data_IF_173820576949
#
_entry.id   IF_173820576949
#
_cell.length_a   1.000
_cell.length_b   1.000
_cell.length_c   1.000
_cell.angle_alpha   90.00
_cell.angle_beta   90.00
_cell.angle_gamma   90.00
#
_symmetry.space_group_name_H-M   'P 1'
#
loop_
_entity.id
_entity.type
_entity.pdbx_description
1 polymer ?
#
# COMPACT_ATOMS: atom_id res chain seq x y z
N UNK A 1 -22.50 -1.66 -6.36
CA UNK A 1 -21.04 -1.42 -7.10
C UNK A 1 -20.49 -2.28 -6.97
N UNK A 2 -20.08 -3.20 -7.78
CA UNK A 2 -18.99 -4.21 -7.92
C UNK A 2 -17.50 -3.84 -7.77
N UNK A 3 -16.67 -3.89 -6.72
CA UNK A 3 -15.35 -3.39 -7.37
C UNK A 3 -14.34 -4.91 -7.36
N UNK A 4 -13.79 -4.67 -8.39
CA UNK A 4 -13.03 -6.25 -8.89
C UNK A 4 -11.87 -6.18 -7.64
N UNK A 5 -11.37 -7.30 -6.62
CA UNK A 5 -10.97 -7.45 -5.47
C UNK A 5 -9.11 -7.50 -6.07
N UNK A 6 -9.41 -8.14 -7.66
CA UNK A 6 -7.87 -8.66 -7.87
C UNK A 6 -7.61 -7.07 -8.49
N UNK A 7 -7.93 -6.23 -9.10
CA UNK A 7 -7.61 -4.98 -9.64
C UNK A 7 -7.30 -4.38 -8.36
N UNK A 8 -7.79 -4.21 -7.04
CA UNK A 8 -7.93 -3.43 -5.79
C UNK A 8 -6.18 -3.88 -5.61
N UNK A 9 -5.93 -5.42 -5.41
CA UNK A 9 -4.73 -5.44 -4.50
C UNK A 9 -3.45 -5.50 -5.48
N UNK A 10 -3.75 -5.49 -6.91
CA UNK A 10 -2.64 -5.45 -7.46
C UNK A 10 -2.10 -4.06 -7.98
N UNK A 11 -3.20 -2.76 -7.42
CA UNK A 11 -3.03 -1.42 -7.56
C UNK A 11 -2.08 -1.06 -6.38
N UNK A 12 -2.54 -1.85 -4.66
CA UNK A 12 -2.11 -1.96 -3.95
C UNK A 12 -0.76 -2.07 -3.66
N UNK A 13 -0.23 -3.57 -4.40
CA UNK A 13 1.20 -3.57 -4.19
C UNK A 13 2.26 -2.68 -5.43
N UNK A 14 1.32 -2.00 -6.07
CA UNK A 14 1.74 -1.28 -6.94
C UNK A 14 2.26 0.02 -5.67
N UNK A 15 1.20 0.60 -4.90
CA UNK A 15 1.73 1.17 -4.23
C UNK A 15 2.44 0.91 -2.89
N UNK A 16 2.90 -0.26 -2.61
CA UNK A 16 3.47 -0.91 -1.54
C UNK A 16 5.04 -0.54 -2.02
N UNK A 17 5.51 -1.43 -3.15
CA UNK A 17 6.13 -1.17 -4.06
C UNK A 17 7.09 -0.10 -4.14
N UNK A 18 6.38 0.94 -4.36
CA UNK A 18 6.44 2.82 -4.19
C UNK A 18 6.61 3.40 -3.14
N UNK A 19 6.30 2.77 -1.53
CA UNK A 19 6.51 2.92 -0.34
C UNK A 19 8.43 2.87 -0.26
N UNK A 20 8.58 1.20 -0.74
CA UNK A 20 9.87 0.88 -0.68
C UNK A 20 10.77 1.68 -1.06
N UNK A 21 10.21 2.23 -2.32
CA UNK A 21 11.31 2.63 -3.20
C UNK A 21 11.96 4.29 -2.76
N UNK A 22 10.88 4.50 -2.01
CA UNK A 22 10.49 5.91 -1.78
C UNK A 22 11.13 5.87 -0.27
N UNK A 23 11.79 4.41 0.46
CA UNK A 23 12.30 5.01 2.08
C UNK A 23 13.44 4.02 1.91
N UNK A 24 14.08 4.10 0.75
CA UNK A 24 15.38 3.31 0.24
C UNK A 24 15.80 4.54 0.13
N UNK A 25 17.22 4.70 1.53
CA UNK A 25 18.31 5.59 1.84
C UNK A 25 19.19 5.11 0.72
N UNK A 26 20.49 6.01 0.51
CA UNK A 26 21.80 5.80 0.17
C UNK A 26 22.69 4.24 0.46
N UNK A 27 22.09 3.98 1.73
CA UNK A 27 22.71 2.69 2.41
C UNK A 27 22.49 1.94 2.18
N UNK A 28 23.98 0.90 2.08
CA UNK A 28 23.28 -0.68 1.54
C UNK A 28 22.74 -0.73 3.03
N UNK A 29 21.69 -2.01 2.55
CA UNK A 29 20.94 -2.86 3.63
C UNK A 29 21.13 -4.57 2.67
N UNK A 30 21.81 -5.52 3.65
CA UNK A 30 22.06 -6.23 3.81
C UNK A 30 21.52 -7.17 4.89
N UNK A 31 20.84 -8.54 4.14
CA UNK A 31 20.19 -9.19 4.82
C UNK A 31 20.97 -10.24 5.12
N UNK A 32 21.24 -10.54 6.83
CA UNK A 32 22.57 -11.30 7.62
C UNK A 32 22.47 -12.63 7.12
N UNK A 33 21.20 -13.48 6.54
CA UNK A 33 21.21 -14.77 5.88
C UNK A 33 21.50 -15.33 4.96
N UNK A 34 20.90 -14.46 4.04
CA UNK A 34 20.74 -14.59 2.74
C UNK A 34 22.21 -13.78 1.59
N UNK A 35 22.56 -13.10 2.60
CA UNK A 35 23.76 -11.94 1.77
C UNK A 35 23.01 -11.22 0.49
N UNK A 36 21.81 -10.77 0.75
CA UNK A 36 21.46 -10.22 -0.60
C UNK A 36 21.56 -8.37 -0.21
N UNK A 37 22.01 -7.58 -1.02
CA UNK A 37 21.72 -6.76 -0.93
C UNK A 37 20.27 -5.68 -1.55
N UNK A 38 19.87 -5.65 -0.77
CA UNK A 38 18.06 -4.91 -0.71
C UNK A 38 18.78 -3.43 -1.68
N UNK A 39 19.27 -2.70 -1.03
CA UNK A 39 19.50 -1.46 -1.87
C UNK A 39 19.78 -1.19 -3.14
N UNK A 40 20.52 -2.60 -3.98
CA UNK A 40 20.51 -2.48 -5.32
C UNK A 40 19.29 -2.80 -5.66
N UNK A 41 17.92 -3.35 -5.44
CA UNK A 41 16.91 -3.76 -5.71
C UNK A 41 16.19 -2.21 -6.24
N UNK A 42 15.38 -2.31 -7.69
CA UNK A 42 14.27 -1.42 -7.83
C UNK A 42 13.08 -1.34 -7.62
N UNK A 43 13.06 -2.52 -6.76
CA UNK A 43 11.35 -2.72 -6.45
C UNK A 43 9.96 -2.87 -7.23
N UNK A 44 10.43 -2.34 -8.90
CA UNK A 44 9.57 -1.88 -9.14
C UNK A 44 8.94 -3.24 -9.97
N UNK A 45 7.41 -3.10 -9.12
CA UNK A 45 6.31 -4.28 -10.14
C UNK A 45 7.52 -5.91 -8.68
N UNK A 46 8.06 -5.43 -7.67
CA UNK A 46 8.44 -6.56 -7.00
C UNK A 46 7.37 -7.45 -6.64
N UNK A 47 6.41 -6.98 -5.68
CA UNK A 47 5.32 -7.63 -5.10
C UNK A 47 4.44 -8.65 -6.14
N UNK A 48 4.46 -7.80 -7.51
CA UNK A 48 3.51 -8.60 -8.51
C UNK A 48 4.37 -9.61 -9.23
N UNK A 49 6.00 -9.68 -9.52
CA UNK A 49 6.65 -10.71 -9.85
C UNK A 49 6.80 -11.68 -8.77
N UNK A 50 6.99 -11.21 -7.69
CA UNK A 50 6.69 -12.45 -6.16
C UNK A 50 5.83 -13.03 -6.66
N UNK A 51 4.41 -12.38 -6.78
CA UNK A 51 3.31 -12.69 -6.99
C UNK A 51 3.22 -13.68 -7.88
N UNK A 52 3.90 -13.57 -9.45
CA UNK A 52 3.70 -14.71 -10.21
C UNK A 52 4.29 -16.09 -10.52
N UNK A 53 5.54 -15.55 -9.47
CA UNK A 53 6.63 -16.78 -9.28
C UNK A 53 6.07 -17.86 -8.12
N UNK A 54 5.13 -17.12 -7.17
CA UNK A 54 4.22 -17.99 -6.15
C UNK A 54 3.55 -18.44 -7.24
N UNK A 55 2.75 -18.18 -7.56
CA UNK A 55 1.74 -18.80 -8.75
C UNK A 55 2.11 -19.91 -9.51
N UNK A 56 3.56 -19.74 -9.60
CA UNK A 56 4.37 -20.65 -10.74
C UNK A 56 4.46 -21.52 -9.51
N UNK A 57 5.00 -22.01 -8.36
CA UNK A 57 5.20 -22.64 -7.49
C UNK A 57 4.21 -23.37 -7.14
N UNK A 58 2.96 -22.62 -6.73
CA UNK A 58 1.78 -23.35 -6.28
C UNK A 58 1.30 -23.97 -7.32
N UNK A 59 1.47 -24.27 -8.55
CA UNK A 59 0.69 -24.58 -9.59
C UNK A 59 1.73 -26.25 -9.68
N UNK A 60 3.13 -26.00 -9.70
CA UNK A 60 4.16 -27.18 -9.40
C UNK A 60 4.05 -28.14 -8.49
N UNK A 61 3.72 -27.40 -7.48
CA UNK A 61 3.04 -28.19 -6.06
C UNK A 61 1.73 -28.71 -5.59
N UNK A 62 0.99 -28.69 -7.04
CA UNK A 62 -0.21 -28.99 -6.84
C UNK A 62 -1.57 -28.05 -5.97
N UNK A 63 -0.66 -26.78 -5.57
CA UNK A 63 -1.94 -26.06 -4.53
C UNK A 63 -3.21 -25.29 -5.52
N UNK A 64 -4.37 -25.23 -5.06
CA UNK A 64 -5.34 -25.01 -5.75
C UNK A 64 -6.64 -24.49 -4.54
N UNK A 65 -7.77 -23.90 -5.07
CA UNK A 65 -8.72 -23.44 -4.19
C UNK A 65 -8.57 -22.65 -3.23
N UNK A 66 -9.14 -21.97 -2.37
CA UNK A 66 -8.63 -21.07 -1.41
C UNK A 66 -7.25 -21.08 -0.77
N UNK A 67 -6.75 -22.23 -1.01
CA UNK A 67 -5.28 -22.22 -0.52
C UNK A 67 -4.24 -21.02 -1.54
N UNK A 68 -4.27 -21.31 -2.88
CA UNK A 68 -4.32 -20.49 -4.03
C UNK A 68 -4.38 -19.40 -3.74
N UNK A 69 -5.55 -19.11 -3.60
CA UNK A 69 -6.34 -17.35 -3.52
C UNK A 69 -5.56 -16.73 -2.63
N UNK A 70 -5.50 -17.53 -1.04
CA UNK A 70 -4.76 -16.94 -0.13
C UNK A 70 -3.51 -16.57 -0.28
N UNK A 71 -2.49 -17.63 -1.14
CA UNK A 71 -1.21 -16.95 -1.57
C UNK A 71 -0.77 -16.06 -2.78
N UNK A 72 -2.36 -15.82 -3.53
CA UNK A 72 -2.46 -15.13 -4.02
C UNK A 72 -2.31 -13.43 -3.53
N UNK A 73 -2.85 -13.68 -2.45
CA UNK A 73 -3.48 -12.22 -1.92
C UNK A 73 -2.20 -12.01 -1.01
N UNK A 74 -1.70 -12.84 -0.17
CA UNK A 74 -0.38 -12.63 0.53
C UNK A 74 0.59 -12.79 -0.50
N UNK A 75 1.01 -12.86 -1.30
CA UNK A 75 2.24 -12.80 -1.88
C UNK A 75 2.45 -10.96 -2.43
N UNK A 76 0.93 -10.97 -2.82
CA UNK A 76 0.94 -9.19 -3.22
C UNK A 76 1.31 -8.00 -2.39
N UNK A 77 1.14 -8.57 -1.09
CA UNK A 77 0.75 -8.05 -0.13
C UNK A 77 2.41 -8.38 1.75
N UNK A 78 2.75 -8.94 0.75
CA UNK A 78 4.02 -9.85 1.58
C UNK A 78 4.50 -8.94 2.43
N UNK A 79 5.11 -7.05 1.95
CA UNK A 79 5.54 -6.23 2.83
C UNK A 79 5.05 -4.89 3.08
N UNK A 80 3.36 -5.59 2.71
CA UNK A 80 2.60 -4.15 3.49
C UNK A 80 3.02 -3.69 4.80
N UNK A 81 3.87 -4.34 5.91
CA UNK A 81 4.69 -3.92 7.19
C UNK A 81 5.79 -3.06 6.86
N UNK A 82 6.20 -3.01 5.52
CA UNK A 82 7.79 -2.77 5.84
C UNK A 82 7.17 -1.18 5.56
N UNK A 83 6.35 -0.54 4.81
CA UNK A 83 6.15 1.00 5.17
C UNK A 83 6.63 2.09 6.14
N UNK A 84 7.12 1.91 7.49
CA UNK A 84 7.61 1.65 8.68
C UNK A 84 8.95 1.85 9.06
N UNK A 85 9.84 0.75 8.50
CA UNK A 85 10.81 0.37 9.00
C UNK A 85 11.63 0.21 8.52
N UNK A 86 11.81 1.40 6.97
CA UNK A 86 13.16 1.42 6.34
C UNK A 86 13.91 2.44 6.52
N UNK A 87 13.02 3.79 7.10
CA UNK A 87 14.09 4.56 7.64
C UNK A 87 15.41 4.44 8.81
N UNK A 88 15.06 3.49 9.40
CA UNK A 88 15.75 2.65 10.68
C UNK A 88 16.74 1.80 10.71
N UNK A 89 17.80 2.01 9.43
CA UNK A 89 18.78 1.00 9.12
C UNK A 89 20.18 0.87 9.51
N UNK A 90 19.98 -0.04 10.22
CA UNK A 90 21.09 -0.92 10.50
C UNK A 90 21.03 -2.42 10.99
N UNK A 91 20.89 -3.07 9.66
CA UNK A 91 21.16 -4.55 9.49
C UNK A 91 20.58 -5.33 10.35
N UNK A 92 19.51 -5.35 10.85
CA UNK A 92 19.37 -6.48 11.79
C UNK A 92 18.43 -7.04 11.49
N UNK A 93 17.57 -8.75 11.71
CA UNK A 93 16.86 -9.54 12.02
C UNK A 93 15.73 -8.59 13.14
N UNK A 94 15.43 -7.85 13.45
CA UNK A 94 14.80 -6.93 13.92
C UNK A 94 13.74 -6.29 13.40
N UNK A 95 14.63 -5.58 12.04
CA UNK A 95 13.59 -5.43 11.30
C UNK A 95 12.28 -6.11 10.34
N UNK A 96 13.12 -6.95 9.79
CA UNK A 96 12.67 -8.68 9.46
C UNK A 96 11.86 -9.13 10.54
N UNK A 97 11.43 -8.77 11.90
CA UNK A 97 10.60 -9.65 12.32
C UNK A 97 9.72 -8.34 12.49
N UNK A 98 9.94 -6.83 13.00
CA UNK A 98 9.19 -5.89 12.75
C UNK A 98 8.21 -5.80 11.57
N UNK A 99 8.63 -5.70 10.49
CA UNK A 99 7.59 -5.50 9.60
C UNK A 99 6.76 -6.97 9.52
N UNK A 100 7.40 -8.18 9.69
CA UNK A 100 6.41 -9.27 9.51
C UNK A 100 5.13 -9.33 10.39
N UNK A 101 5.63 -8.73 11.91
CA UNK A 101 4.69 -8.46 13.26
C UNK A 101 3.59 -7.05 12.76
N UNK A 102 4.03 -6.22 11.65
CA UNK A 102 2.90 -4.79 11.45
C UNK A 102 2.37 -5.97 10.23
N UNK A 103 2.78 -6.49 9.67
CA UNK A 103 2.43 -6.60 8.03
C UNK A 103 1.33 -7.94 8.59
N UNK A 104 1.65 -8.82 9.50
CA UNK A 104 0.47 -9.65 10.14
C UNK A 104 -0.80 -9.20 11.07
N UNK A 105 -0.16 -8.18 12.01
CA UNK A 105 -1.32 -7.24 12.21
C UNK A 105 -2.37 -6.53 11.42
N UNK A 106 -1.80 -5.53 10.50
CA UNK A 106 -2.38 -4.74 9.37
C UNK A 106 -3.37 -5.78 8.74
N UNK A 107 -2.83 -7.19 8.14
CA UNK A 107 -3.69 -7.92 7.60
C UNK A 107 -4.64 -9.05 8.55
N UNK A 108 -4.97 -9.26 9.64
CA UNK A 108 -5.32 -9.68 10.62
C UNK A 108 -7.08 -9.50 10.33
N UNK A 109 -7.89 -8.29 10.24
CA UNK A 109 -8.94 -7.87 10.26
C UNK A 109 -9.00 -7.89 8.68
N UNK A 110 -8.53 -8.72 7.79
CA UNK A 110 -8.42 -8.77 5.72
C UNK A 110 -10.29 -9.49 6.01
N UNK A 111 -10.95 -9.08 5.43
CA UNK A 111 -12.14 -9.35 4.95
C UNK A 111 -13.22 -10.35 4.21
N UNK A 112 -12.28 -11.23 4.10
CA UNK A 112 -12.28 -12.49 2.89
C UNK A 112 -11.42 -13.62 3.46
N UNK A 113 -10.10 -13.37 3.53
CA UNK A 113 -9.34 -14.88 3.76
C UNK A 113 -8.65 -15.03 5.60
N UNK A 114 -8.55 -15.54 6.04
CA UNK A 114 -8.45 -15.32 7.50
C UNK A 114 -7.30 -15.79 7.73
N UNK A 115 -6.52 -16.73 6.89
CA UNK A 115 -5.09 -17.23 7.30
C UNK A 115 -4.26 -16.08 6.29
N UNK A 116 -4.58 -14.88 5.43
CA UNK A 116 -3.62 -13.99 4.95
C UNK A 116 -2.48 -13.20 6.21
N UNK A 117 -2.73 -13.14 7.42
CA UNK A 117 -2.01 -12.44 8.71
C UNK A 117 -1.08 -13.44 8.78
N UNK A 118 -1.09 -14.65 8.90
CA UNK A 118 -1.10 -15.97 9.42
C UNK A 118 0.65 -16.09 8.31
N UNK A 119 0.61 -16.00 6.85
CA UNK A 119 1.53 -16.18 5.94
C UNK A 119 2.44 -15.00 5.77
N UNK A 120 1.61 -14.07 6.08
CA UNK A 120 2.67 -12.97 6.34
C UNK A 120 3.68 -12.82 7.62
N UNK A 121 2.94 -13.41 8.58
CA UNK A 121 3.89 -13.45 10.01
C UNK A 121 5.32 -14.21 9.44
N UNK A 122 5.27 -15.38 8.87
CA UNK A 122 5.92 -16.64 8.70
C UNK A 122 6.26 -16.51 7.37
N UNK A 123 6.54 -15.46 6.46
CA UNK A 123 7.52 -15.40 5.33
C UNK A 123 8.54 -14.81 5.13
N UNK A 124 9.25 -14.55 5.79
CA UNK A 124 10.57 -14.22 6.14
C UNK A 124 11.29 -15.69 7.21
N UNK A 125 10.91 -16.50 7.41
CA UNK A 125 10.97 -17.59 7.57
C UNK A 125 12.36 -18.87 6.61
N UNK A 126 12.78 -19.21 7.65
CA UNK A 126 14.06 -20.40 6.61
C UNK A 126 13.94 -21.17 7.76
N UNK A 127 13.79 -22.84 6.20
CA UNK A 127 13.76 -23.84 6.65
C UNK A 127 14.59 -24.36 7.86
N UNK A 128 15.46 -24.24 8.21
CA UNK A 128 16.58 -24.19 9.17
C UNK A 128 16.29 -23.92 10.56
N UNK A 129 15.43 -22.83 10.18
CA UNK A 129 15.08 -22.08 11.62
C UNK A 129 16.03 -20.69 12.18
N UNK A 130 16.74 -20.27 11.14
CA UNK A 130 17.66 -19.15 11.15
C UNK A 130 16.66 -17.83 10.87
N UNK A 131 15.38 -17.73 10.52
CA UNK A 131 14.86 -17.32 10.03
C UNK A 131 14.18 -15.73 11.31
N UNK A 132 12.95 -14.95 10.48
CA UNK A 132 12.53 -14.20 11.85
C UNK A 132 11.83 -14.51 13.23
N UNK A 133 10.94 -15.11 13.30
CA UNK A 133 10.01 -15.47 14.34
C UNK A 133 11.09 -17.20 14.79
N UNK A 134 12.32 -17.15 14.10
CA UNK A 134 12.61 -19.21 14.39
C UNK A 134 11.63 -19.99 14.66
N UNK A 135 10.96 -20.61 13.70
CA UNK A 135 9.89 -21.48 13.15
C UNK A 135 10.78 -22.36 12.21
N UNK A 136 10.42 -23.24 11.88
CA UNK A 136 11.46 -23.93 11.55
C UNK A 136 10.53 -25.57 10.60
N UNK A 137 11.29 -25.60 9.42
CA UNK A 137 10.32 -26.91 8.64
C UNK A 137 8.86 -27.20 8.49
N UNK A 138 8.17 -27.90 8.78
CA UNK A 138 7.10 -27.79 8.82
C UNK A 138 6.23 -27.42 9.74
N UNK A 139 6.68 -26.27 10.21
CA UNK A 139 5.91 -25.47 11.19
C UNK A 139 5.72 -24.24 10.29
N UNK A 140 6.57 -23.87 9.52
CA UNK A 140 6.37 -23.01 7.95
C UNK A 140 5.26 -23.12 8.17
N UNK A 141 3.71 -22.29 7.37
CA UNK A 141 3.33 -22.64 6.25
C UNK A 141 3.67 -22.74 4.86
N UNK A 142 3.40 -23.49 4.20
CA UNK A 142 3.85 -23.86 2.76
C UNK A 142 3.60 -22.40 2.10
N UNK A 143 2.71 -21.77 1.89
CA UNK A 143 2.48 -20.52 1.33
C UNK A 143 3.91 -19.16 1.78
N UNK A 144 3.87 -19.15 3.21
CA UNK A 144 5.30 -18.12 3.64
C UNK A 144 6.21 -19.41 3.15
N UNK A 145 6.23 -20.24 2.87
CA UNK A 145 7.87 -21.01 1.99
C UNK A 145 7.70 -20.63 0.88
N UNK A 146 6.49 -20.81 -0.20
CA UNK A 146 6.21 -20.31 -1.52
C UNK A 146 6.99 -18.68 -1.50
N UNK A 147 6.75 -17.86 -0.84
CA UNK A 147 6.13 -16.28 -1.19
C UNK A 147 8.31 -16.33 -0.81
N UNK A 148 8.49 -16.87 0.47
CA UNK A 148 10.30 -16.72 0.79
C UNK A 148 11.22 -17.41 -0.58
N UNK A 149 10.72 -18.04 -1.24
CA UNK A 149 11.36 -18.23 -2.29
C UNK A 149 11.36 -17.50 -3.48
N UNK A 150 9.91 -16.97 -3.65
CA UNK A 150 9.39 -16.08 -4.82
C UNK A 150 10.19 -14.55 -4.18
N UNK A 151 10.07 -14.25 -3.45
CA UNK A 151 10.75 -13.06 -2.85
C UNK A 151 12.05 -13.09 -3.11
N UNK A 152 12.82 -13.73 -2.77
CA UNK A 152 14.32 -14.17 -2.84
C UNK A 152 15.14 -14.43 -4.26
N UNK A 153 14.15 -14.89 -4.85
CA UNK A 153 14.09 -15.09 -6.72
C UNK A 153 14.27 -13.99 -7.44
N UNK A 154 13.25 -12.97 -6.69
CA UNK A 154 12.95 -11.81 -7.39
C UNK A 154 14.35 -10.66 -6.94
N UNK A 155 14.64 -10.79 -5.84
CA UNK A 155 15.62 -9.97 -5.66
C UNK A 155 16.98 -9.78 -5.55
N UNK A 156 17.36 -11.36 -6.27
CA UNK A 156 18.25 -11.97 -6.95
C UNK A 156 18.46 -11.62 -8.69
N UNK A 157 17.45 -11.00 -8.88
CA UNK A 157 17.14 -10.74 -10.40
C UNK A 157 17.57 -9.32 -10.48
N UNK A 158 17.99 -8.87 -11.47
CA UNK A 158 19.30 -7.56 -11.72
C UNK A 158 18.17 -7.63 -13.73
N UNK A 159 17.77 -6.31 -13.23
CA UNK A 159 17.02 -5.84 -14.81
C UNK A 159 17.88 -5.58 -15.31
N UNK A 160 19.48 -5.12 -15.09
CA UNK A 160 19.99 -4.93 -16.26
C UNK A 160 20.47 -5.80 -17.10
N UNK A 161 20.50 -7.17 -16.73
CA UNK A 161 21.01 -8.50 -17.34
C UNK A 161 19.97 -9.23 -18.02
N UNK A 162 20.03 -9.08 -18.96
CA UNK A 162 18.77 -10.17 -19.91
C UNK A 162 19.04 -11.76 -18.69
N UNK A 163 17.76 -12.29 -18.93
CA UNK A 163 17.49 -13.35 -18.31
C UNK A 163 18.44 -14.92 -18.30
N UNK A 164 18.11 -14.95 -19.83
CA UNK A 164 19.47 -15.99 -20.40
C UNK A 164 21.05 -15.83 -19.77
N UNK A 165 21.09 -14.83 -19.39
CA UNK A 165 22.86 -14.72 -18.85
C UNK A 165 22.61 -14.69 -17.24
N UNK A 166 21.76 -14.24 -17.20
CA UNK A 166 21.54 -14.59 -15.08
C UNK A 166 20.91 -15.63 -14.52
N UNK A 167 20.26 -16.30 -15.43
CA UNK A 167 19.23 -17.84 -15.01
C UNK A 167 20.07 -18.87 -14.25
N UNK A 168 21.15 -19.53 -14.88
CA UNK A 168 22.31 -20.48 -14.20
C UNK A 168 22.78 -19.84 -12.95
N UNK A 169 22.90 -18.36 -12.74
CA UNK A 169 23.12 -18.19 -11.16
C UNK A 169 22.47 -18.34 -10.30
N UNK A 170 21.07 -17.39 -10.65
CA UNK A 170 20.26 -17.52 -10.11
C UNK A 170 19.36 -18.95 -9.17
N UNK A 171 19.41 -20.06 -10.21
CA UNK A 171 19.02 -21.51 -10.01
C UNK A 171 20.17 -21.66 -9.23
N UNK A 172 21.66 -21.73 -9.61
CA UNK A 172 22.45 -22.27 -8.63
C UNK A 172 22.36 -21.75 -6.98
N UNK A 173 22.22 -20.69 -7.09
CA UNK A 173 22.19 -20.12 -5.37
C UNK A 173 21.08 -20.64 -4.90
N UNK A 174 19.51 -20.55 -5.48
CA UNK A 174 18.37 -21.37 -4.99
C UNK A 174 18.71 -22.71 -4.72
N UNK A 175 19.16 -23.76 -5.38
CA UNK A 175 20.14 -25.11 -5.14
C UNK A 175 20.81 -24.91 -4.03
N UNK A 176 21.74 -24.11 -3.86
CA UNK A 176 22.82 -23.95 -2.90
C UNK A 176 21.96 -24.00 -1.66
N UNK A 177 20.94 -23.44 -1.41
CA UNK A 177 20.20 -23.40 -0.28
C UNK A 177 19.45 -23.80 0.61
N UNK A 178 18.86 -25.21 -0.54
CA UNK A 178 18.02 -26.26 -0.19
C UNK A 178 18.56 -26.56 1.06
N UNK A 179 17.34 -26.84 2.09
CA UNK A 179 17.76 -26.93 3.41
C UNK A 179 18.16 -26.16 4.35
N UNK A 180 18.36 -25.39 3.78
CA UNK A 180 18.54 -24.18 4.91
C UNK A 180 17.94 -22.96 5.02
N UNK A 181 17.25 -22.21 3.56
CA UNK A 181 16.27 -21.66 3.64
C UNK A 181 15.49 -21.54 3.24
N UNK A 182 15.87 -23.02 2.09
CA UNK A 182 14.26 -23.88 1.48
C UNK A 182 14.33 -24.88 1.71
N UNK A 183 12.88 -25.39 1.73
CA UNK A 183 12.11 -26.74 2.14
C UNK A 183 12.66 -27.34 0.76
N UNK A 184 13.23 -28.61 0.83
CA UNK A 184 13.51 -29.33 -0.29
C UNK A 184 12.26 -29.29 -1.71
N UNK A 185 11.33 -29.32 -1.08
CA UNK A 185 9.83 -29.45 -1.87
C UNK A 185 9.67 -28.26 -3.24
N UNK A 186 9.72 -27.08 -2.20
CA UNK A 186 9.83 -25.67 -2.45
C UNK A 186 11.21 -25.81 -3.78
N UNK A 187 11.52 -26.21 -3.55
CA UNK A 187 13.04 -26.10 -4.74
C UNK A 187 12.88 -27.05 -5.57
N UNK A 188 12.65 -28.64 -5.31
CA UNK A 188 12.15 -28.79 -6.80
C UNK A 188 11.12 -28.40 -7.21
N UNK A 189 10.56 -28.16 -7.02
CA UNK A 189 8.96 -27.35 -7.82
C UNK A 189 9.88 -25.71 -8.37
N UNK A 190 10.72 -24.98 -7.87
CA UNK A 190 11.25 -24.44 -8.57
C UNK A 190 12.49 -24.33 -9.90
N UNK A 191 12.78 -25.72 -9.57
CA UNK A 191 13.73 -25.92 -10.94
C UNK A 191 12.71 -26.96 -11.88
N UNK A 192 11.97 -27.54 -11.17
CA UNK A 192 10.84 -27.93 -12.77
C UNK A 192 10.24 -26.88 -13.45
N UNK A 193 9.84 -25.31 -12.66
CA UNK A 193 9.22 -24.27 -13.56
C UNK A 193 10.18 -23.19 -13.71
N UNK A 194 11.91 -23.36 -13.34
CA UNK A 194 13.22 -22.31 -13.97
C UNK A 194 13.45 -23.25 -15.35
N UNK A 195 13.45 -24.24 -15.22
CA UNK A 195 13.33 -25.19 -16.34
C UNK A 195 13.27 -24.27 -18.34
N UNK A 196 12.10 -23.70 -17.65
CA UNK A 196 11.56 -23.20 -19.15
C UNK A 196 11.71 -21.93 -19.41
N UNK A 197 11.79 -21.75 -20.38
CA UNK A 197 12.11 -20.09 -20.78
C UNK A 197 11.16 -19.51 -20.84
N UNK A 198 9.87 -20.16 -20.91
CA UNK A 198 8.77 -19.13 -20.75
C UNK A 198 8.41 -18.31 -18.90
N UNK A 199 8.91 -19.11 -18.17
CA UNK A 199 9.08 -18.92 -16.48
C UNK A 199 10.20 -17.27 -16.92
N UNK A 200 10.89 -17.20 -17.38
CA UNK A 200 12.19 -16.46 -17.40
C UNK A 200 11.94 -15.09 -18.32
N UNK A 201 10.77 -15.39 -19.25
CA UNK A 201 11.09 -14.31 -19.91
C UNK A 201 9.68 -13.47 -19.71
N UNK A 202 8.61 -13.96 -18.77
CA UNK A 202 7.39 -13.81 -18.23
C UNK A 202 7.98 -12.63 -16.91
N UNK A 203 8.99 -13.31 -16.30
CA UNK A 203 9.63 -12.35 -15.52
C UNK A 203 10.38 -11.34 -15.86
N UNK A 204 11.02 -11.44 -17.02
CA UNK A 204 11.65 -10.36 -17.70
C UNK A 204 10.79 -9.33 -17.95
N UNK A 205 9.78 -9.56 -18.74
CA UNK A 205 8.75 -8.91 -19.22
C UNK A 205 7.85 -8.06 -18.47
N UNK A 206 8.12 -7.06 -17.57
CA UNK A 206 7.57 -6.27 -16.95
C UNK A 206 6.46 -5.55 -17.27
N UNK A 207 6.64 -5.23 -18.59
CA UNK A 207 5.96 -4.06 -19.21
C UNK A 207 4.44 -4.81 -19.79
N UNK A 208 4.59 -6.64 -19.28
CA UNK A 208 3.36 -6.93 -19.81
C UNK A 208 3.16 -8.12 -18.67
N UNK A 209 3.39 -7.47 -17.19
CA UNK A 209 3.13 -8.61 -16.30
C UNK A 209 1.93 -8.45 -16.07
N UNK A 210 0.71 -7.22 -16.01
CA UNK A 210 -0.85 -7.05 -16.04
C UNK A 210 -1.17 -8.49 -16.87
N UNK A 211 -0.61 -8.40 -18.16
CA UNK A 211 -1.53 -9.23 -18.81
C UNK A 211 -1.04 -10.65 -18.45
N UNK A 212 -0.11 -10.79 -18.12
CA UNK A 212 0.65 -12.32 -17.61
C UNK A 212 0.19 -13.13 -16.28
N UNK A 213 -0.24 -12.09 -15.54
CA UNK A 213 -1.11 -11.88 -13.95
C UNK A 213 -2.41 -12.19 -14.64
N UNK A 214 -3.06 -11.44 -15.02
CA UNK A 214 -4.48 -11.75 -15.44
C UNK A 214 -4.82 -13.18 -15.77
N UNK A 215 -3.89 -14.04 -16.73
CA UNK A 215 -4.09 -15.39 -17.39
C UNK A 215 -3.93 -16.58 -15.97
N UNK A 216 -3.36 -15.66 -14.54
CA UNK A 216 -3.00 -16.91 -13.34
C UNK A 216 -3.44 -16.56 -12.21
N UNK A 217 -4.27 -15.50 -12.69
CA UNK A 217 -5.23 -15.02 -11.27
C UNK A 217 -5.64 -15.80 -10.82
N UNK A 218 -5.96 -16.28 -9.76
CA UNK A 218 -7.12 -17.03 -9.24
C UNK A 218 -8.41 -16.90 -8.79
N UNK A 219 -8.25 -15.13 -8.49
CA UNK A 219 -10.02 -14.34 -7.49
C UNK A 219 -10.23 -13.66 -9.38
N UNK A 220 -9.92 -13.42 -10.22
CA UNK A 220 -9.85 -12.54 -11.32
C UNK A 220 -11.71 -11.83 -11.47
N UNK A 221 -12.38 -12.98 -11.16
CA UNK A 221 -13.99 -12.69 -10.86
C UNK A 221 -14.48 -12.55 -9.75
N UNK A 222 -13.77 -12.34 -8.57
CA UNK A 222 -14.02 -11.77 -6.88
C UNK A 222 -14.77 -10.27 -7.10
N UNK A 223 -16.30 -10.05 -6.58
CA UNK A 223 -16.23 -8.64 -6.64
C UNK A 223 -16.71 -8.25 -5.28
N UNK A 224 -16.20 -7.62 -5.07
CA UNK A 224 -15.95 -6.82 -3.77
C UNK A 224 -17.19 -5.69 -3.62
N UNK A 225 -18.24 -5.93 -2.60
CA UNK A 225 -19.29 -4.84 -2.23
C UNK A 225 -18.87 -3.69 -1.48
N UNK A 226 -19.68 -3.01 -1.78
CA UNK A 226 -18.75 -1.37 -1.22
C UNK A 226 -18.66 -1.53 0.85
N UNK A 227 -19.45 -2.71 1.45
CA UNK A 227 -18.51 -2.38 2.76
C UNK A 227 -17.28 -3.13 2.90
N UNK A 228 -17.49 -4.79 1.84
CA UNK A 228 -15.97 -5.33 2.03
C UNK A 228 -14.85 -4.28 1.42
N UNK A 229 -15.55 -3.42 0.45
CA UNK A 229 -14.10 -2.18 -0.08
C UNK A 229 -13.79 -1.72 1.08
N UNK A 230 -15.19 -0.84 1.96
CA UNK A 230 -14.19 -0.22 2.75
C UNK A 230 -13.22 -0.91 3.98
N UNK A 231 -13.58 -1.83 4.57
CA UNK A 231 -13.04 -2.71 5.64
C UNK A 231 -11.55 -2.87 4.78
N UNK A 232 -11.65 -3.02 3.35
CA UNK A 232 -10.54 -3.02 2.79
C UNK A 232 -9.08 -1.65 2.83
N UNK A 233 -10.45 -0.55 2.78
CA UNK A 233 -9.79 0.81 2.62
C UNK A 233 -8.83 1.47 3.94
N UNK A 234 -9.76 0.57 5.41
CA UNK A 234 -9.34 0.62 6.92
C UNK A 234 -7.76 0.16 6.55
N UNK A 235 -7.81 -1.02 5.84
CA UNK A 235 -6.22 -1.58 5.98
C UNK A 235 -5.63 -0.80 5.33
N UNK A 236 -5.69 -0.41 4.40
CA UNK A 236 -4.88 0.27 3.49
C UNK A 236 -4.67 1.80 3.61
N UNK A 237 -5.72 2.28 4.65
CA UNK A 237 -5.26 3.63 5.23
C UNK A 237 -4.32 3.57 6.39
N UNK A 238 -4.08 2.28 7.35
CA UNK A 238 -3.44 1.79 8.12
C UNK A 238 -1.85 2.52 7.65
N UNK A 239 -1.17 1.78 6.15
CA UNK A 239 -0.36 1.63 5.61
C UNK A 239 -0.02 2.88 5.19
N UNK A 240 -1.05 3.90 4.88
CA UNK A 240 -0.65 5.12 4.62
C UNK A 240 -0.61 6.19 5.94
N UNK A 241 -1.08 5.97 6.64
CA UNK A 241 -1.03 6.64 8.29
C UNK A 241 0.78 6.25 9.09
N UNK A 242 0.65 5.31 8.82
CA UNK A 242 2.18 4.23 9.21
C UNK A 242 3.37 4.93 8.65
N UNK A 243 3.19 5.35 7.37
CA UNK A 243 4.48 5.65 6.54
C UNK A 243 4.76 7.32 7.09
N UNK A 244 4.03 8.18 7.85
CA UNK A 244 5.11 9.04 8.45
C UNK A 244 4.28 8.71 9.77
N UNK A 245 5.62 9.42 10.97
CA UNK A 245 4.75 9.23 12.05
C UNK A 245 4.10 10.07 12.90
N UNK A 246 3.44 10.97 12.04
CA UNK A 246 2.81 12.01 12.46
C UNK A 246 1.28 11.49 12.00
N UNK A 247 1.05 10.71 11.15
CA UNK A 247 -0.32 10.48 10.71
C UNK A 247 -1.03 9.52 11.45
N UNK A 248 -0.62 9.23 12.59
CA UNK A 248 -1.13 7.42 13.47
C UNK A 248 -3.43 8.15 13.74
N UNK A 249 -4.26 7.89 12.94
CA UNK A 249 -5.05 8.27 12.91
C UNK A 249 -5.88 8.86 11.87
N UNK A 250 -4.70 9.70 10.89
CA UNK A 250 -5.48 10.91 10.55
C UNK A 250 -6.52 10.65 9.20
N UNK A 251 -6.24 9.47 8.89
CA UNK A 251 -7.60 9.19 7.72
C UNK A 251 -8.34 8.33 8.34
N UNK A 252 -7.94 7.96 9.43
CA UNK A 252 -9.55 7.41 9.95
C UNK A 252 -10.37 8.75 10.46
N UNK A 253 -9.89 9.39 11.13
CA UNK A 253 -10.24 11.35 11.81
C UNK A 253 -11.49 11.60 10.12
N UNK A 254 -10.52 11.98 9.19
CA UNK A 254 -11.38 12.31 7.70
C UNK A 254 -12.28 11.31 7.28
N UNK A 255 -11.98 10.14 7.90
CA UNK A 255 -13.60 9.64 7.06
C UNK A 255 -14.26 9.88 8.01
N UNK A 256 -14.44 9.49 9.46
CA UNK A 256 -15.26 9.86 10.04
C UNK A 256 -15.94 10.99 10.00
N UNK A 257 -15.20 12.01 9.79
CA UNK A 257 -15.57 13.74 9.50
C UNK A 257 -16.58 13.59 8.09
N UNK A 258 -16.09 13.61 7.08
CA UNK A 258 -16.73 13.26 5.56
C UNK A 258 -18.27 12.32 5.93
N UNK A 259 -18.28 11.39 6.36
CA UNK A 259 -19.46 10.70 6.80
C UNK A 259 -20.32 11.51 7.95
N UNK A 260 -19.62 12.19 8.67
CA UNK A 260 -20.63 12.38 9.12
C UNK A 260 -21.72 13.50 8.60
N UNK A 261 -20.65 14.74 7.88
CA UNK A 261 -20.77 15.89 7.64
C UNK A 261 -22.12 15.05 5.85
N UNK A 262 -21.89 14.24 5.15
CA UNK A 262 -22.44 13.80 4.35
C UNK A 262 -24.19 13.08 4.87
N UNK A 263 -23.92 12.31 6.12
CA UNK A 263 -25.14 12.10 6.74
C UNK A 263 -26.31 13.34 7.48
N UNK A 264 -25.52 14.13 8.17
CA UNK A 264 -25.64 15.91 8.61
C UNK A 264 -26.53 16.62 7.61
N UNK A 265 -26.54 16.36 5.78
CA UNK A 265 -26.63 17.33 5.20
C UNK A 265 -27.51 16.38 4.04
N UNK A 266 -27.89 15.09 4.63
CA UNK A 266 -29.10 14.23 3.90
C UNK A 266 -28.65 13.40 2.49
N UNK A 267 -27.13 13.01 2.55
CA UNK A 267 -26.98 11.99 1.66
C UNK A 267 -27.50 10.58 1.80
N UNK A 268 -27.71 9.64 1.11
CA UNK A 268 -27.87 8.55 1.06
C UNK A 268 -26.88 7.57 1.93
N UNK A 269 -26.57 6.36 2.19
CA UNK A 269 -26.17 5.80 3.03
C UNK A 269 -25.24 5.06 1.90
N UNK A 270 -25.17 4.99 0.72
CA UNK A 270 -23.87 4.34 0.01
C UNK A 270 -23.07 5.96 -0.78
N UNK A 271 -23.61 6.73 -0.51
CA UNK A 271 -23.11 7.87 -0.21
C UNK A 271 -21.97 8.71 0.13
N UNK A 272 -22.47 8.23 1.70
CA UNK A 272 -21.92 8.10 3.27
C UNK A 272 -20.44 7.43 2.88
N UNK A 273 -20.66 6.18 2.63
CA UNK A 273 -19.73 5.27 2.48
C UNK A 273 -19.01 5.60 1.76
N UNK A 274 -18.69 6.11 0.30
CA UNK A 274 -18.04 5.97 -0.59
C UNK A 274 -17.49 7.57 -0.01
N UNK A 275 -17.75 8.50 0.70
CA UNK A 275 -17.23 9.61 1.27
C UNK A 275 -15.96 9.71 1.90
N UNK A 276 -16.74 8.19 2.85
CA UNK A 276 -16.00 7.46 4.26
C UNK A 276 -14.35 6.93 3.56
N UNK A 277 -14.85 6.10 2.59
CA UNK A 277 -13.59 5.71 1.86
C UNK A 277 -13.13 6.31 1.13
N UNK A 278 -13.23 7.45 0.79
CA UNK A 278 -12.60 8.90 -0.04
C UNK A 278 -11.26 9.67 0.74
N UNK A 279 -12.44 9.62 2.06
CA UNK A 279 -11.51 10.18 3.21
C UNK A 279 -10.38 9.33 3.74
N UNK A 280 -10.31 7.54 3.69
CA UNK A 280 -9.25 6.72 3.87
C UNK A 280 -8.38 6.44 3.12
N UNK A 281 -8.93 7.19 1.61
CA UNK A 281 -7.72 6.68 0.57
C UNK A 281 -7.29 8.03 0.35
N UNK A 282 -7.52 9.10 0.36
CA UNK A 282 -7.29 10.55 -0.06
C UNK A 282 -5.61 10.79 -0.20
N UNK A 283 -5.31 9.68 0.83
CA UNK A 283 -3.27 10.52 1.37
C UNK A 283 -2.82 8.99 0.29
N UNK A 284 -3.24 8.35 -0.34
CA UNK A 284 -2.50 6.98 -0.52
C UNK A 284 -1.40 7.10 -1.48
N UNK A 285 -1.10 8.63 -1.95
CA UNK A 285 -0.12 8.82 -3.12
C UNK A 285 1.31 9.08 -2.21
N UNK A 286 0.99 9.21 -0.69
CA UNK A 286 1.82 9.33 0.24
C UNK A 286 3.02 8.29 0.02
N UNK A 287 2.53 7.59 -0.18
CA UNK A 287 3.43 5.71 -0.25
C UNK A 287 4.89 6.37 -1.34
N UNK A 288 4.33 7.15 -2.21
CA UNK A 288 5.30 7.56 -3.42
C UNK A 288 6.28 8.71 -3.03
N UNK A 289 5.98 9.11 -1.53
CA UNK A 289 6.98 10.30 -1.65
C UNK A 289 8.02 9.75 -0.40
N UNK A 290 9.56 10.30 -0.39
CA UNK A 290 10.39 10.23 0.51
C UNK A 290 10.09 10.41 1.61
N UNK A 291 10.98 9.37 2.44
CA UNK A 291 10.21 9.58 3.81
C UNK A 291 11.19 10.72 4.78
N UNK A 292 12.28 11.28 4.62
CA UNK A 292 12.67 12.27 4.90
C UNK A 292 12.46 13.29 4.85
N UNK A 293 11.41 13.67 3.72
CA UNK A 293 10.93 14.79 3.09
C UNK A 293 9.46 15.02 4.04
N UNK A 294 8.66 13.86 4.17
CA UNK A 294 7.39 13.45 4.99
C UNK A 294 7.60 13.80 6.25
N UNK A 295 8.78 13.68 7.01
CA UNK A 295 8.92 13.10 8.23
C UNK A 295 10.18 14.37 8.60
N UNK A 296 10.05 15.47 7.85
CA UNK A 296 11.13 16.87 8.26
C UNK A 296 10.91 17.55 9.19
N UNK A 297 11.62 17.74 9.96
CA UNK A 297 11.25 18.67 11.49
C UNK A 297 11.86 19.67 10.86
N UNK A 298 11.05 20.44 10.15
CA UNK A 298 11.61 21.76 10.07
C UNK A 298 10.84 22.47 8.46
N UNK A 299 10.57 23.48 8.36
CA UNK A 299 9.75 23.78 7.22
C UNK A 299 10.70 23.31 5.82
N UNK A 300 9.92 23.08 5.12
CA UNK A 300 10.16 22.71 3.34
C UNK A 300 10.42 23.43 2.70
N UNK A 301 11.29 23.50 1.93
CA UNK A 301 11.86 24.48 0.88
C UNK A 301 11.08 24.20 -0.69
N UNK A 302 10.99 24.85 -1.27
CA UNK A 302 10.21 24.95 -2.67
C UNK A 302 10.28 24.15 -3.45
N UNK A 303 11.70 23.27 -3.61
CA UNK A 303 11.38 21.75 -4.33
C UNK A 303 10.87 20.65 -3.20
N UNK A 304 11.31 20.37 -2.17
CA UNK A 304 10.64 19.97 -1.43
C UNK A 304 9.33 19.61 -1.37
N UNK A 305 8.76 20.92 -1.30
CA UNK A 305 7.23 21.39 -1.06
C UNK A 305 6.65 20.69 -2.16
N UNK A 306 6.89 20.69 -3.93
CA UNK A 306 6.99 20.00 -5.32
C UNK A 306 6.82 18.73 -4.88
N UNK A 307 7.61 18.15 -4.54
CA UNK A 307 7.33 16.64 -3.94
C UNK A 307 6.80 16.21 -3.69
N UNK A 308 5.96 17.13 -2.53
CA UNK A 308 4.97 16.61 -1.58
C UNK A 308 3.58 16.73 -2.26
N UNK A 309 3.44 17.70 -3.41
CA UNK A 309 2.16 18.45 -4.20
C UNK A 309 2.27 16.94 -5.03
N UNK A 310 2.81 16.59 -5.02
CA UNK A 310 2.81 14.99 -6.45
C UNK A 310 1.52 14.02 -5.63
N UNK A 311 1.86 13.51 -4.32
CA UNK A 311 0.55 12.86 -3.71
C UNK A 311 -0.50 12.59 -4.26
N UNK A 312 -1.15 13.98 -4.61
CA UNK A 312 -2.23 13.55 -5.06
C UNK A 312 -2.80 12.95 -6.53
N UNK A 313 -1.98 13.20 -7.24
CA UNK A 313 -1.51 12.70 -8.32
C UNK A 313 -1.13 11.27 -8.11
N UNK A 314 -0.37 10.69 -7.21
CA UNK A 314 -0.05 9.43 -7.21
C UNK A 314 -1.46 8.60 -6.94
N UNK A 315 -2.39 9.52 -5.62
CA UNK A 315 -3.19 8.81 -5.46
C UNK A 315 -4.62 8.57 -6.65
N UNK A 316 -4.34 9.60 -7.47
CA UNK A 316 -5.30 9.37 -8.73
C UNK A 316 -4.75 8.34 -9.67
N UNK A 317 -3.43 7.80 -9.90
CA UNK A 317 -2.76 7.02 -10.49
C UNK A 317 -2.96 5.40 -10.07
N UNK A 318 -3.24 5.59 -8.68
CA UNK A 318 -3.43 4.78 -7.88
C UNK A 318 -4.70 3.69 -7.84
N UNK A 319 -5.70 4.81 -7.30
CA UNK A 319 -7.13 4.58 -7.10
C UNK A 319 -7.57 4.39 -8.53
N UNK A 320 -7.44 4.81 -9.73
CA UNK A 320 -7.89 4.83 -10.95
C UNK A 320 -7.53 3.42 -11.55
N UNK A 321 -6.85 2.51 -11.30
CA UNK A 321 -6.74 1.26 -11.37
C UNK A 321 -7.49 0.41 -10.45
N UNK A 322 -8.49 0.61 -9.80
CA UNK A 322 -9.12 -0.02 -8.94
C UNK A 322 -10.18 -0.66 -9.83
N UNK A 323 -10.24 0.09 -10.98
CA UNK A 323 -11.59 -0.07 -11.59
C UNK A 323 -12.38 1.14 -11.43
N UNK A 324 -13.94 0.61 -11.83
CA UNK A 324 -14.75 1.64 -11.44
C UNK A 324 -15.28 1.15 -9.76
N UNK A 325 -14.48 2.57 -9.37
CA UNK A 325 -14.79 2.70 -8.02
C UNK A 325 -15.87 3.96 -8.07
N UNK A 326 -16.43 4.74 -8.72
CA UNK A 326 -17.19 5.69 -9.14
C UNK A 326 -16.27 6.92 -8.84
N UNK A 327 -16.67 7.81 -8.30
CA UNK A 327 -16.70 9.11 -7.95
C UNK A 327 -15.38 8.99 -6.81
N UNK A 328 -15.13 8.05 -6.25
CA UNK A 328 -14.33 8.05 -4.85
C UNK A 328 -13.02 8.32 -5.18
N UNK A 329 -12.33 7.82 -6.01
CA UNK A 329 -10.77 8.31 -6.50
C UNK A 329 -11.03 9.85 -7.12
N UNK A 330 -12.09 10.69 -7.65
CA UNK A 330 -11.88 11.73 -7.77
C UNK A 330 -11.42 12.35 -6.38
N UNK A 331 -12.49 12.26 -5.63
CA UNK A 331 -13.06 12.56 -4.47
C UNK A 331 -11.64 12.87 -3.88
N UNK A 332 -11.26 12.09 -3.50
CA UNK A 332 -9.82 11.37 -3.12
C UNK A 332 -8.39 12.34 -3.30
N UNK A 333 -8.70 12.52 -4.90
CA UNK A 333 -7.13 13.26 -5.56
C UNK A 333 -7.90 14.43 -5.78
N UNK A 334 -8.88 15.21 -5.24
CA UNK A 334 -8.74 16.55 -5.36
C UNK A 334 -8.62 17.70 -4.24
N UNK A 335 -8.43 17.14 -2.89
CA UNK A 335 -8.63 17.17 -1.50
C UNK A 335 -7.71 18.61 -1.44
N UNK A 336 -6.54 18.83 -2.03
CA UNK A 336 -5.73 20.15 -2.12
C UNK A 336 -5.73 21.23 -3.50
N UNK A 337 -7.12 20.79 -3.87
CA UNK A 337 -7.66 21.16 -5.04
C UNK A 337 -8.12 22.82 -4.14
N UNK A 338 -8.38 24.35 -4.90
CA UNK A 338 -8.24 25.58 -4.07
C UNK A 338 -9.64 26.20 -5.09
N UNK A 339 -10.97 26.69 -4.59
CA UNK A 339 -11.61 26.90 -5.79
C UNK A 339 -11.32 28.13 -6.59
N UNK A 340 -10.37 28.69 -6.32
CA UNK A 340 -9.03 29.92 -7.21
C UNK A 340 -8.60 29.42 -8.09
N UNK A 341 -8.72 28.00 -8.11
CA UNK A 341 -7.66 27.50 -8.95
C UNK A 341 -6.25 27.52 -8.83
N UNK A 342 -5.76 27.71 -7.50
CA UNK A 342 -4.08 27.85 -6.97
C UNK A 342 -3.97 26.64 -6.40
N UNK A 343 -4.85 25.66 -6.34
CA UNK A 343 -4.61 23.85 -5.92
C UNK A 343 -3.77 23.97 -6.39
N UNK A 344 -3.59 22.25 -6.15
CA UNK A 344 -3.00 20.98 -6.97
C UNK A 344 -3.60 19.66 -6.51
N UNK A 345 -3.17 18.71 -7.85
CA UNK A 345 -2.24 18.68 -8.65
C UNK A 345 -2.88 19.86 -10.51
N UNK A 346 -4.33 19.82 -10.43
CA UNK A 346 -4.39 20.08 -11.72
C UNK A 346 -5.06 21.31 -11.69
N UNK A 347 -4.85 22.19 -10.54
CA UNK A 347 -5.34 23.89 -10.67
C UNK A 347 -7.09 23.87 -11.26
N UNK A 348 -7.41 23.06 -10.60
CA UNK A 348 -9.04 23.00 -10.87
C UNK A 348 -10.05 24.56 -10.05
N UNK A 349 -11.28 24.90 -10.59
CA UNK A 349 -11.72 25.94 -9.93
C UNK A 349 -12.58 25.38 -9.55
N UNK A 350 -13.43 26.60 -8.73
CA UNK A 350 -14.86 26.30 -8.37
C UNK A 350 -16.13 25.49 -9.26
N UNK A 351 -15.67 25.68 -10.31
CA UNK A 351 -17.02 24.64 -11.15
C UNK A 351 -16.86 24.01 -11.81
N UNK A 352 -15.36 22.99 -11.74
CA UNK A 352 -14.83 21.67 -11.44
C UNK A 352 -15.22 21.01 -10.47
N UNK A 353 -15.21 21.49 -10.02
CA UNK A 353 -15.03 20.83 -8.09
C UNK A 353 -16.84 20.80 -7.28
N UNK A 354 -16.84 19.11 -7.58
CA UNK A 354 -18.39 19.05 -6.97
C UNK A 354 -18.47 19.52 -5.32
N UNK A 355 -19.71 19.00 -4.96
CA UNK A 355 -20.06 19.02 -3.13
C UNK A 355 -18.86 18.40 -2.68
N UNK A 356 -18.96 17.18 -3.16
CA UNK A 356 -17.83 16.01 -1.92
C UNK A 356 -16.32 16.00 -2.15
N UNK A 357 -16.18 16.70 -3.60
CA UNK A 357 -14.44 17.36 -3.58
C UNK A 357 -13.82 18.28 -2.43
N UNK A 358 -15.16 19.58 -2.42
CA UNK A 358 -14.82 20.31 -1.10
C UNK A 358 -15.09 19.89 0.50
N UNK A 359 -16.19 18.79 0.71
CA UNK A 359 -16.12 18.57 2.08
C UNK A 359 -15.13 17.90 1.93
N UNK A 360 -14.68 17.12 1.36
CA UNK A 360 -13.38 16.33 1.87
C UNK A 360 -12.07 17.03 2.09
N UNK A 361 -11.62 18.37 1.18
CA UNK A 361 -10.97 19.38 0.92
C UNK A 361 -10.91 19.39 2.44
N UNK A 362 -12.16 20.35 2.89
CA UNK A 362 -12.42 20.93 4.41
C UNK A 362 -12.73 19.82 5.33
N UNK A 363 -12.62 18.50 5.48
CA UNK A 363 -12.92 17.43 6.60
C UNK A 363 -11.33 17.54 6.54
N UNK A 364 -10.33 17.10 5.44
CA UNK A 364 -8.39 17.02 5.54
C UNK A 364 -7.82 18.29 6.01
N UNK A 365 -8.49 19.70 5.80
CA UNK A 365 -7.69 20.66 6.70
C UNK A 365 -8.02 20.80 8.02
N UNK A 366 -9.70 20.76 8.49
CA UNK A 366 -10.02 20.90 9.56
C UNK A 366 -9.18 19.61 10.38
N UNK A 367 -9.61 18.23 10.08
CA UNK A 367 -8.62 16.89 10.75
C UNK A 367 -7.19 17.61 11.20
N UNK A 368 -6.41 17.74 10.48
CA UNK A 368 -5.18 18.41 10.29
C UNK A 368 -4.63 19.60 11.37
N UNK A 369 -6.02 20.53 11.26
CA UNK A 369 -5.95 21.53 12.36
C UNK A 369 -5.86 21.10 14.20
N UNK A 370 -6.93 19.89 14.27
CA UNK A 370 -7.17 19.61 15.59
C UNK A 370 -6.11 18.58 16.00
N UNK A 371 -5.87 17.27 15.18
CA UNK A 371 -4.83 16.52 15.85
C UNK A 371 -3.78 17.31 15.91
N UNK A 372 -2.59 16.49 17.29
CA UNK A 372 -1.72 17.29 17.98
C UNK A 372 -0.58 16.18 16.48
N UNK A 373 0.11 17.21 16.76
CA UNK A 373 1.37 16.94 15.80
C UNK A 373 2.55 16.94 16.93
N UNK A 374 3.84 16.33 16.55
CA UNK A 374 5.29 16.62 17.27
C UNK A 374 5.43 18.06 17.55
N UNK A 375 5.13 18.68 16.71
CA UNK A 375 5.71 19.92 16.76
C UNK A 375 4.16 21.24 16.92
N UNK A 376 2.86 20.44 17.50
CA UNK A 376 2.22 21.44 17.50
C UNK A 376 0.73 20.70 18.03
N UNK A 377 0.51 21.22 19.44
CA UNK A 377 -0.55 20.78 19.78
C UNK A 377 -2.04 21.06 19.13
N UNK A 378 -3.41 20.16 19.04
CA UNK A 378 -4.24 20.43 18.50
C UNK A 378 -4.87 21.58 19.21
N UNK A 379 -5.51 22.42 17.88
CA UNK A 379 -5.93 23.30 18.03
C UNK A 379 -7.86 22.76 18.57
N UNK A 380 -8.24 24.12 19.22
CA UNK A 380 -9.36 24.01 19.98
C UNK A 380 -10.44 24.27 18.37
N UNK A 381 -11.55 24.18 18.84
CA UNK A 381 -13.04 24.07 17.70
C UNK A 381 -12.55 25.14 17.05
N UNK A 382 -13.08 26.48 17.68
CA UNK A 382 -12.97 28.20 17.82
C UNK A 382 -11.81 28.20 16.91
N UNK A 383 -11.05 28.41 16.81
CA UNK A 383 -9.51 28.50 16.34
C UNK A 383 -9.20 27.66 15.04
N UNK A 384 -9.91 26.29 15.21
CA UNK A 384 -9.96 25.69 13.76
C UNK A 384 -10.72 26.27 12.53
N UNK A 385 -12.35 26.37 13.50
CA UNK A 385 -13.18 27.18 12.50
C UNK A 385 -12.59 28.89 12.23
N UNK A 386 -12.51 29.53 12.91
CA UNK A 386 -11.73 30.95 12.48
C UNK A 386 -10.59 30.58 11.25
N UNK A 387 -9.49 29.38 11.07
CA UNK A 387 -8.49 29.42 10.28
C UNK A 387 -9.51 29.15 8.72
N UNK A 388 -10.55 28.34 8.98
CA UNK A 388 -11.54 27.79 7.93
C UNK A 388 -12.10 28.88 7.27
N UNK A 389 -12.99 30.19 7.98
CA UNK A 389 -13.33 31.26 8.10
C UNK A 389 -12.57 32.19 7.10
N UNK A 390 -11.52 32.13 7.73
CA UNK A 390 -9.96 33.24 6.85
C UNK A 390 -9.71 32.19 5.03
N UNK A 391 -9.50 31.19 5.32
CA UNK A 391 -9.61 30.62 3.98
C UNK A 391 -10.75 30.50 2.80
N UNK A 392 -11.95 30.78 3.62
CA UNK A 392 -12.93 31.25 2.74
C UNK A 392 -13.24 32.40 2.04
N UNK A 393 -13.05 33.35 3.15
CA UNK A 393 -12.76 34.87 2.21
C UNK A 393 -11.98 35.12 1.31
N UNK A 394 -10.35 34.43 1.84
CA UNK A 394 -9.53 34.53 0.77
C UNK A 394 -9.67 33.81 -0.77
N UNK A 395 -11.28 33.54 -1.13
CA UNK A 395 -11.68 32.37 -2.14
C UNK A 395 -11.03 30.98 -2.58
N UNK A 396 -10.27 30.37 -0.80
CA UNK A 396 -9.37 29.51 -1.15
C UNK A 396 -10.53 27.69 -0.84
N UNK A 397 -11.18 27.75 -0.01
CA UNK A 397 -12.40 26.91 0.41
C UNK A 397 -13.79 27.56 0.44
N UNK A 398 -14.71 26.60 0.32
CA UNK A 398 -16.22 26.87 -0.41
C UNK A 398 -16.61 26.84 1.26
N UNK A 399 -17.67 28.34 1.06
CA UNK A 399 -18.48 28.64 3.03
C UNK A 399 -19.54 27.71 3.24
N UNK A 400 -19.83 26.89 2.02
CA UNK A 400 -20.97 25.72 2.16
C UNK A 400 -20.31 24.68 2.68
N UNK A 401 -19.49 24.37 2.23
CA UNK A 401 -18.78 23.10 2.77
C UNK A 401 -18.47 23.08 4.01
N UNK A 402 -17.62 24.43 4.78
CA UNK A 402 -17.18 24.57 5.96
C UNK A 402 -18.17 24.46 7.13
N UNK A 403 -19.94 25.70 6.32
CA UNK A 403 -20.60 25.34 7.26
C UNK A 403 -21.27 24.25 7.54
N UNK A 404 -21.39 23.09 6.76
CA UNK A 404 -21.51 21.80 6.72
C UNK A 404 -20.73 21.01 7.50
N UNK A 405 -19.46 20.92 7.79
CA UNK A 405 -18.32 20.83 8.26
C UNK A 405 -18.45 20.85 10.22
N UNK A 406 -19.03 22.30 10.07
CA UNK A 406 -19.38 22.77 11.69
C UNK A 406 -21.04 22.50 11.86
N UNK A 407 -21.72 22.48 11.31
CA UNK A 407 -23.25 21.54 11.44
C UNK A 407 -22.78 19.98 12.01
N UNK A 408 -22.38 19.17 11.30
CA UNK A 408 -22.05 18.07 11.47
C UNK A 408 -21.08 17.52 13.10
N UNK A 409 -19.96 18.57 13.11
CA UNK A 409 -19.38 18.48 14.43
C UNK A 409 -20.40 19.01 15.84
N UNK A 410 -21.48 20.28 15.52
CA UNK A 410 -21.96 20.81 16.65
C UNK A 410 -23.24 19.85 17.03
N UNK A 411 -23.79 18.86 16.02
CA UNK A 411 -24.76 18.07 16.15
C UNK A 411 -24.10 16.61 17.15
N UNK A 412 -22.86 16.59 17.33
CA UNK A 412 -21.91 15.47 17.91
C UNK A 412 -22.05 15.59 18.95
N UNK A 413 -21.94 17.01 19.35
CA UNK A 413 -21.76 17.41 21.28
C UNK A 413 -23.03 17.73 21.64
#
# INVERSE_FOLDING_TARGET
MYISMDKVLRSISIALDLAEMSSIGTNSIIEDVTNIDYSKHLFLNHSQRTCYISLCLAKALNISGTHLEELYVSSLLHDIGATNFLSKSHSSNEFILGHCLTGSEITKSFPIFNNISNFILYHHENWDGSGALKIKKDNIPVQSQIIRLADLTDLLYNDDIPSYAQKTHIVNWIKGNKNKIFCPKVVEAFLEISSTDMFWLDLENTSYLKYILDKVSPIYNYELDLYKFMDMAYIFSEIIDNKSAFTAEHSRGIAELCYKVGRTIGYDETKCIKLKIAGLLHDIGKLAIPKEILDKNGPLNKDEFSIIKSHPYYTNIILNRFGEIGDIGFWACNHHEKLNGKGYPRGLKAKDLCEEDRIIAVCDIYQALIEDRPYREGMDFKRAFSILDKMVSEGLLCDKAVYHLRKAIIQSN
#
